data_IF_756354142007
#
_entry.id   IF_756354142007
#
_cell.length_a   1.000
_cell.length_b   1.000
_cell.length_c   1.000
_cell.angle_alpha   90.00
_cell.angle_beta   90.00
_cell.angle_gamma   90.00
#
_symmetry.space_group_name_H-M   'P 1'
#
loop_
_entity.id
_entity.type
_entity.pdbx_description
1 polymer ?
#
# COMPACT_ATOMS: atom_id res chain seq x y z
N UNK A 1 2.86 28.05 9.35
CA UNK A 1 4.43 27.97 9.89
C UNK A 1 4.22 26.10 9.73
N UNK A 2 3.62 25.28 10.79
CA UNK A 2 3.45 24.21 10.79
C UNK A 2 3.57 23.52 9.28
N UNK A 3 2.54 23.95 8.20
CA UNK A 3 2.33 23.33 7.25
C UNK A 3 3.81 23.18 6.16
N UNK A 4 4.74 24.01 6.19
CA UNK A 4 6.19 23.96 5.65
C UNK A 4 7.07 22.93 6.60
N UNK A 5 7.06 22.34 8.02
CA UNK A 5 7.37 22.00 8.48
C UNK A 5 7.33 20.36 8.43
N UNK A 6 5.55 20.16 8.40
CA UNK A 6 5.09 18.92 8.02
C UNK A 6 5.58 18.35 5.96
N UNK A 7 5.66 19.55 5.43
CA UNK A 7 6.35 19.27 4.24
C UNK A 7 7.28 18.73 4.04
N UNK A 8 8.59 19.19 4.55
CA UNK A 8 10.21 18.94 4.98
C UNK A 8 10.29 17.66 5.60
N UNK A 9 9.70 17.60 6.78
CA UNK A 9 9.22 16.03 6.98
C UNK A 9 8.70 14.84 6.37
N UNK A 10 7.91 15.15 5.92
CA UNK A 10 7.49 14.08 4.63
C UNK A 10 8.44 13.52 3.61
N UNK A 11 8.90 14.85 3.10
CA UNK A 11 9.99 14.46 2.14
C UNK A 11 10.98 14.55 2.13
N UNK A 12 12.01 14.47 3.37
CA UNK A 12 12.77 13.98 3.96
C UNK A 12 12.80 12.49 5.04
N UNK A 13 12.00 12.32 5.59
CA UNK A 13 11.74 10.96 6.51
C UNK A 13 10.77 10.25 5.95
N UNK A 14 9.82 11.17 4.92
CA UNK A 14 8.79 9.84 4.90
C UNK A 14 7.68 9.24 5.73
N UNK A 15 6.33 8.64 5.25
CA UNK A 15 5.65 8.72 6.60
C UNK A 15 5.91 6.77 7.45
N UNK A 16 6.03 7.21 8.01
CA UNK A 16 5.85 5.43 9.46
C UNK A 16 4.78 4.97 9.01
N UNK A 17 4.48 4.17 8.86
CA UNK A 17 3.25 3.52 9.19
C UNK A 17 3.24 2.10 9.98
N UNK A 18 2.20 2.04 10.70
CA UNK A 18 2.46 1.09 11.84
C UNK A 18 2.32 -0.42 11.25
N UNK A 19 3.04 -1.22 12.47
CA UNK A 19 3.38 -2.61 12.11
C UNK A 19 2.37 -3.13 11.51
N UNK A 20 1.84 -4.14 10.86
CA UNK A 20 0.87 -4.79 10.45
C UNK A 20 0.74 -5.29 8.98
N UNK A 21 -0.24 -6.36 8.89
CA UNK A 21 -0.32 -7.03 7.52
C UNK A 21 -1.57 -6.68 6.77
N UNK A 22 -1.62 -6.01 5.82
CA UNK A 22 -2.94 -5.66 5.16
C UNK A 22 -3.17 -6.55 3.65
N UNK A 23 -4.72 -6.89 3.67
CA UNK A 23 -4.65 -7.50 2.01
C UNK A 23 -5.54 -6.98 2.19
N UNK A 24 -5.70 -6.11 1.10
CA UNK A 24 -6.90 -4.98 -0.08
C UNK A 24 -7.23 -5.58 -1.50
N UNK A 25 -8.50 -5.72 -1.77
CA UNK A 25 -8.60 -6.13 -2.84
C UNK A 25 -9.46 -5.17 -3.55
N UNK A 26 -9.16 -5.09 -4.90
CA UNK A 26 -10.22 -3.59 -5.73
C UNK A 26 -10.49 -5.01 -7.16
N UNK A 27 -11.82 -4.29 -7.57
CA UNK A 27 -12.29 -5.13 -8.99
C UNK A 27 -11.52 -4.32 -9.82
N UNK A 28 -10.78 -4.70 -10.61
CA UNK A 28 -10.24 -4.24 -11.67
C UNK A 28 -10.79 -5.05 -13.27
N UNK A 29 -11.01 -3.91 -14.12
CA UNK A 29 -11.51 -4.16 -15.68
C UNK A 29 -11.16 -5.54 -15.98
N UNK A 30 -10.21 -6.29 -15.46
CA UNK A 30 -9.52 -7.82 -15.95
C UNK A 30 -9.80 -8.69 -14.15
N UNK A 31 -10.29 -8.27 -13.55
CA UNK A 31 -10.14 -9.38 -12.63
C UNK A 31 -10.29 -9.15 -10.95
N UNK A 32 -9.95 -9.53 -10.72
CA UNK A 32 -9.44 -9.16 -8.73
C UNK A 32 -8.14 -8.82 -8.80
N UNK A 33 -7.94 -7.27 -8.45
CA UNK A 33 -6.95 -6.92 -7.93
C UNK A 33 -5.83 -6.50 -6.61
N UNK A 34 -5.65 -7.68 -6.16
CA UNK A 34 -4.88 -7.86 -4.45
C UNK A 34 -3.84 -6.90 -4.40
N UNK A 35 -3.31 -6.54 -3.46
CA UNK A 35 -2.50 -5.80 -2.46
C UNK A 35 -2.09 -6.36 -1.45
N UNK A 36 -1.24 -7.38 -1.43
CA UNK A 36 -0.84 -7.80 0.17
C UNK A 36 0.53 -6.94 0.46
N UNK A 37 0.11 -5.82 1.88
CA UNK A 37 1.14 -5.04 2.28
C UNK A 37 1.61 -5.96 3.60
N UNK A 38 2.48 -6.00 3.77
CA UNK A 38 3.48 -5.86 5.31
C UNK A 38 4.58 -4.66 5.48
N UNK A 39 3.70 -4.11 6.40
CA UNK A 39 4.81 -2.93 7.01
C UNK A 39 5.11 -3.67 8.58
N UNK A 40 6.83 -3.11 8.64
CA UNK A 40 7.71 -3.39 9.94
C UNK A 40 7.66 -2.32 10.38
N UNK A 41 6.78 -1.16 10.43
CA UNK A 41 6.76 0.16 11.06
C UNK A 41 7.80 0.88 10.66
N UNK A 42 8.41 0.98 9.63
CA UNK A 42 9.58 1.60 8.72
C UNK A 42 9.39 2.74 7.43
N UNK A 43 9.51 3.40 7.28
CA UNK A 43 9.22 4.28 5.83
C UNK A 43 9.28 3.57 4.87
N UNK A 44 8.97 2.24 4.69
CA UNK A 44 9.48 1.55 3.56
C UNK A 44 8.17 0.18 3.32
N UNK A 45 8.08 0.10 2.54
CA UNK A 45 7.06 -1.65 2.93
C UNK A 45 7.83 -2.70 2.88
N UNK A 46 8.03 -3.65 3.62
CA UNK A 46 8.96 -5.01 3.78
C UNK A 46 8.60 -5.77 2.76
N UNK A 47 7.39 -5.98 2.19
CA UNK A 47 7.03 -6.92 1.63
C UNK A 47 5.70 -6.76 0.73
N UNK A 48 6.00 -6.05 -0.97
CA UNK A 48 4.45 -6.10 -1.32
C UNK A 48 4.29 -7.04 -2.70
N UNK A 49 3.31 -8.13 -2.18
CA UNK A 49 3.09 -9.03 -2.99
C UNK A 49 1.34 -8.70 -3.56
N UNK A 50 1.85 -8.43 -5.18
CA UNK A 50 0.47 -8.42 -6.15
C UNK A 50 0.15 -10.09 -6.48
N UNK A 51 -1.23 -9.65 -5.98
CA UNK A 51 -2.13 -10.88 -6.15
C UNK A 51 -2.81 -10.67 -7.66
N UNK A 52 -2.58 -10.95 -8.76
CA UNK A 52 -3.38 -10.22 -10.24
C UNK A 52 -4.55 -11.95 -9.99
N UNK A 53 -5.60 -11.87 -9.98
CA UNK A 53 -6.33 -13.22 -9.84
C UNK A 53 -6.96 -12.93 -11.11
N UNK A 54 -6.27 -13.00 -12.39
CA UNK A 54 -7.70 -13.11 -13.63
C UNK A 54 -8.70 -14.22 -13.57
N UNK A 55 -9.49 -13.39 -12.81
CA UNK A 55 -11.08 -14.73 -12.92
C UNK A 55 -11.85 -13.94 -14.10
N UNK A 56 -11.94 -14.94 -14.99
CA UNK A 56 -13.12 -14.75 -16.34
C UNK A 56 -13.97 -13.61 -15.41
N UNK A 57 -14.72 -12.99 -15.63
CA UNK A 57 -15.70 -11.94 -15.31
C UNK A 57 -16.80 -12.83 -15.60
N UNK A 58 -17.18 -13.59 -14.49
CA UNK A 58 -17.95 -15.36 -15.02
C UNK A 58 -19.55 -14.54 -15.04
N UNK A 59 -19.81 -13.78 -16.59
CA UNK A 59 -21.27 -13.99 -17.12
C UNK A 59 -21.33 -12.53 -17.69
#
# INVERSE_FOLDING_TARGET
MESLIHHFKYYSENISVNSGETYTVIEAPKGEYGVYLISNGTNKPYRCTLDVVFGEIDR
#
